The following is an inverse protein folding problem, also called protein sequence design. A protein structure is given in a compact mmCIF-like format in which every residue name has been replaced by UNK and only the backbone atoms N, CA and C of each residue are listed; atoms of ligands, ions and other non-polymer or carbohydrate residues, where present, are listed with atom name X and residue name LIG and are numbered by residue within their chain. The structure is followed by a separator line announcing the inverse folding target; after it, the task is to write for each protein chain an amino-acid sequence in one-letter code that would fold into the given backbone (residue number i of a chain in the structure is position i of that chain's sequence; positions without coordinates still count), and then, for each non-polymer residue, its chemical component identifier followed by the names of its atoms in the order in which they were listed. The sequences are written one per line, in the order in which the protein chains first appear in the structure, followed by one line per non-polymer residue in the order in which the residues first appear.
data_IF_563768853295
#
_entry.id   IF_563768853295
#
_cell.length_a   1.000
_cell.length_b   1.000
_cell.length_c   1.000
_cell.angle_alpha   90.00
_cell.angle_beta   90.00
_cell.angle_gamma   90.00
#
_symmetry.space_group_name_H-M   'P 1'
#
loop_
_entity.id
_entity.type
_entity.pdbx_description
1 polymer ?
#
# COMPACT_ATOMS: atom_id res chain seq x y z
N UNK A 1 -5.10 -4.66 47.64
CA UNK A 1 -5.32 -4.73 46.27
C UNK A 1 -4.48 -4.60 45.05
N UNK A 2 -4.63 -5.16 43.90
CA UNK A 2 -3.83 -4.61 42.33
C UNK A 2 -4.44 -3.92 42.00
N UNK A 3 -3.82 -2.87 41.11
CA UNK A 3 -5.04 -2.51 40.81
C UNK A 3 -5.68 -2.73 39.33
N UNK A 4 -6.86 -2.88 38.97
CA UNK A 4 -7.71 -3.07 37.94
C UNK A 4 -7.16 -2.85 36.41
N UNK A 5 -6.16 -3.29 35.95
CA UNK A 5 -6.15 -3.23 34.63
C UNK A 5 -7.25 -3.00 33.47
N UNK A 6 -7.46 -1.43 33.54
CA UNK A 6 -8.96 -1.50 32.35
C UNK A 6 -8.06 -2.16 31.11
N UNK A 7 -8.09 -3.24 30.56
CA UNK A 7 -8.15 -4.32 29.56
C UNK A 7 -8.82 -3.33 28.32
N UNK A 8 -7.79 -1.87 27.81
CA UNK A 8 -8.32 -1.51 26.80
C UNK A 8 -9.21 -2.21 25.40
N UNK A 9 -10.17 -2.55 24.61
CA UNK A 9 -10.74 -3.31 23.46
C UNK A 9 -9.80 -3.38 22.78
N UNK A 10 -9.75 -4.11 22.06
CA UNK A 10 -8.73 -4.83 21.02
C UNK A 10 -9.48 -3.95 19.86
N UNK A 11 -8.66 -3.01 19.13
CA UNK A 11 -9.48 -2.36 18.02
C UNK A 11 -8.94 -3.02 16.99
N UNK A 12 -10.24 -3.51 15.71
CA UNK A 12 -9.64 -4.21 14.65
C UNK A 12 -8.92 -3.05 14.19
N UNK A 13 -7.93 -4.05 13.29
CA UNK A 13 -7.28 -3.13 12.24
C UNK A 13 -7.50 -2.33 11.32
N UNK A 14 -8.22 -1.15 11.52
CA UNK A 14 -8.54 -0.19 10.27
C UNK A 14 -7.68 -0.13 9.41
N UNK A 15 -7.58 -0.11 8.33
CA UNK A 15 -6.98 0.31 7.14
C UNK A 15 -7.30 1.81 6.92
N UNK A 16 -5.83 2.15 7.05
CA UNK A 16 -5.66 4.13 7.03
C UNK A 16 -5.12 4.00 5.81
N UNK A 17 -5.80 4.47 4.61
CA UNK A 17 -5.45 5.41 3.49
C UNK A 17 -4.12 6.58 3.30
N UNK A 18 -3.18 5.95 2.19
CA UNK A 18 -2.13 6.97 1.86
C UNK A 18 -2.58 8.14 2.26
N UNK A 19 -3.81 8.63 1.33
CA UNK A 19 -4.05 10.27 1.63
C UNK A 19 -4.06 10.71 3.23
N UNK A 20 -4.40 10.04 4.41
CA UNK A 20 -4.73 10.56 5.59
C UNK A 20 -3.43 10.51 6.85
N UNK A 21 -2.76 9.12 6.14
CA UNK A 21 -1.06 8.94 6.67
C UNK A 21 -0.60 10.45 6.02
N UNK A 22 -0.46 10.91 5.09
CA UNK A 22 0.03 12.47 4.55
C UNK A 22 -0.51 13.19 5.22
N UNK A 23 -1.91 13.75 5.23
CA UNK A 23 -2.38 14.72 5.83
C UNK A 23 -1.66 14.59 7.39
N UNK A 24 -1.12 13.26 8.37
CA UNK A 24 -0.69 13.16 9.24
C UNK A 24 0.62 13.70 9.63
N UNK A 25 0.96 13.80 8.42
CA UNK A 25 2.31 13.94 7.95
C UNK A 25 2.63 15.98 7.52
N UNK A 26 1.62 15.48 7.07
CA UNK A 26 1.59 17.45 6.72
C UNK A 26 1.50 18.25 7.79
N UNK A 27 0.10 17.76 8.83
CA UNK A 27 -0.05 18.50 9.78
C UNK A 27 1.32 18.05 11.19
N UNK A 28 1.95 17.14 11.18
CA UNK A 28 3.22 17.15 12.10
C UNK A 28 4.31 18.25 11.77
N UNK A 29 4.16 18.20 10.53
CA UNK A 29 5.43 19.11 9.65
C UNK A 29 5.20 20.51 9.97
N UNK A 30 4.02 20.78 10.17
CA UNK A 30 3.01 22.39 10.32
C UNK A 30 3.05 22.58 11.42
N UNK A 31 3.14 21.91 13.05
CA UNK A 31 3.07 22.02 14.00
C UNK A 31 4.21 20.64 14.50
N UNK A 32 5.44 21.17 15.24
CA UNK A 32 6.87 20.60 15.16
C UNK A 32 6.69 20.14 16.50
N UNK A 33 5.81 20.68 17.19
CA UNK A 33 5.80 20.86 18.71
C UNK A 33 4.61 20.26 19.68
N UNK A 34 3.76 19.45 18.29
CA UNK A 34 2.63 19.05 18.66
C UNK A 34 2.87 17.38 19.28
N UNK A 35 2.05 17.14 20.66
CA UNK A 35 2.44 16.11 21.04
C UNK A 35 1.48 14.23 19.54
N UNK A 36 2.12 13.37 19.44
CA UNK A 36 1.47 12.55 19.05
C UNK A 36 0.53 12.00 19.61
N UNK A 37 0.02 11.91 20.40
CA UNK A 37 -1.14 11.84 21.38
C UNK A 37 -2.51 12.75 21.21
N UNK A 38 -1.88 13.77 20.97
CA UNK A 38 -2.75 15.30 20.55
C UNK A 38 -3.02 14.94 19.24
N UNK A 39 -2.61 14.92 18.22
CA UNK A 39 -2.32 14.08 16.74
C UNK A 39 -3.56 13.14 16.31
N UNK A 40 -3.43 11.89 17.65
CA UNK A 40 -4.21 11.10 17.50
C UNK A 40 -5.29 11.52 17.55
N UNK A 41 -5.97 11.81 18.71
CA UNK A 41 -7.35 12.43 19.32
C UNK A 41 -7.60 13.45 18.22
N UNK A 42 -6.67 13.99 17.79
CA UNK A 42 -7.86 15.08 16.45
C UNK A 42 -8.22 14.19 15.06
N UNK A 43 -7.03 13.70 14.75
CA UNK A 43 -7.65 12.65 13.55
C UNK A 43 -8.88 11.76 14.08
N UNK A 44 -8.56 11.31 15.06
CA UNK A 44 -9.96 10.18 15.58
C UNK A 44 -11.37 10.81 16.14
N UNK A 45 -11.17 12.62 16.14
CA UNK A 45 -12.71 13.00 15.74
C UNK A 45 -12.87 13.49 14.50
N UNK A 46 -12.09 13.69 13.99
CA UNK A 46 -11.58 14.34 12.26
C UNK A 46 -12.59 12.84 11.70
N UNK A 47 -12.02 11.69 11.72
CA UNK A 47 -12.52 10.57 10.96
C UNK A 47 -13.13 9.49 11.37
N UNK A 48 -14.69 9.03 11.71
CA UNK A 48 -15.36 8.79 11.86
C UNK A 48 -14.79 6.86 12.00
N UNK A 49 -15.00 6.18 13.73
CA UNK A 49 -13.91 5.00 13.31
C UNK A 49 -12.85 4.89 13.17
N UNK A 50 -12.06 6.15 13.17
CA UNK A 50 -10.20 5.72 12.93
C UNK A 50 -9.57 4.93 13.67
N UNK A 51 -9.96 5.24 14.96
CA UNK A 51 -9.27 4.76 16.37
C UNK A 51 -7.77 4.13 16.51
N UNK A 52 -7.44 5.28 16.01
CA UNK A 52 -5.65 5.24 15.76
C UNK A 52 -5.16 5.98 17.37
N UNK A 53 -3.79 5.32 17.84
CA UNK A 53 -3.24 5.10 18.54
C UNK A 53 -2.33 6.10 18.42
N UNK A 54 -1.37 6.80 19.31
CA UNK A 54 -0.16 7.58 19.40
C UNK A 54 1.25 6.80 18.80
N UNK A 55 0.88 5.53 19.00
CA UNK A 55 1.87 4.16 18.81
C UNK A 55 1.89 4.06 17.18
N UNK A 56 0.86 4.47 16.75
CA UNK A 56 0.37 4.22 15.00
C UNK A 56 0.45 6.08 14.41
N UNK A 57 0.38 6.66 14.76
CA UNK A 57 0.75 8.45 14.75
C UNK A 57 2.58 8.13 14.37
N UNK A 58 3.41 7.70 15.71
CA UNK A 58 4.55 7.36 15.60
C UNK A 58 5.42 6.56 14.26
N UNK A 59 4.44 5.82 13.63
CA UNK A 59 4.80 4.38 12.89
C UNK A 59 4.52 4.96 11.65
N UNK A 60 3.65 6.30 11.51
CA UNK A 60 3.52 6.76 9.96
C UNK A 60 4.25 7.90 9.98
N UNK A 61 4.71 8.27 11.05
CA UNK A 61 5.93 9.11 10.98
C UNK A 61 7.41 9.02 10.62
N UNK A 62 7.91 8.11 11.10
CA UNK A 62 8.57 7.39 10.63
C UNK A 62 9.24 7.18 9.58
N UNK A 63 7.93 6.65 9.29
CA UNK A 63 7.54 6.49 7.24
C UNK A 63 7.10 7.73 6.20
N UNK A 64 7.50 9.03 7.28
CA UNK A 64 7.12 10.04 6.52
C UNK A 64 7.35 10.41 5.31
N UNK A 65 8.78 10.14 4.72
CA UNK A 65 9.24 10.13 3.49
C UNK A 65 8.63 9.58 2.59
N UNK A 66 8.06 8.33 2.80
CA UNK A 66 7.52 7.14 2.06
C UNK A 66 6.30 7.88 1.74
N UNK A 67 5.17 8.51 2.65
CA UNK A 67 3.83 9.35 2.85
C UNK A 67 3.74 10.62 1.70
N UNK A 68 4.94 11.40 1.98
CA UNK A 68 5.13 12.53 1.27
C UNK A 68 5.41 12.15 -0.39
N UNK A 69 6.13 10.98 -0.65
CA UNK A 69 6.94 10.91 -2.03
C UNK A 69 5.44 10.85 -3.20
N UNK A 70 4.50 9.63 -2.47
CA UNK A 70 3.59 8.64 -3.28
C UNK A 70 2.95 9.40 -4.24
N UNK A 71 2.99 11.30 -3.61
CA UNK A 71 1.86 11.99 -4.29
C UNK A 71 2.50 12.56 -5.44
N UNK A 72 3.79 12.30 -5.96
CA UNK A 72 4.63 12.70 -7.41
C UNK A 72 4.06 11.60 -8.26
N UNK A 73 3.43 10.25 -8.02
CA UNK A 73 3.29 9.49 -8.55
C UNK A 73 1.87 8.39 -9.17
N UNK A 74 1.06 8.39 -8.14
CA UNK A 74 0.09 8.39 -8.16
C UNK A 74 -1.56 9.20 -7.60
N UNK A 75 -2.65 9.23 -8.94
CA UNK A 75 -3.45 9.85 -9.43
C UNK A 75 -4.51 8.81 -8.79
N UNK A 76 -4.73 7.95 -7.58
CA UNK A 76 -5.90 7.24 -7.20
C UNK A 76 -5.69 7.42 -5.69
N UNK A 77 -6.86 7.77 -5.08
CA UNK A 77 -7.39 8.42 -3.70
C UNK A 77 -7.02 6.95 -2.76
N UNK A 78 -7.30 5.96 -3.40
CA UNK A 78 -7.84 4.54 -2.51
C UNK A 78 -6.79 3.23 -2.67
N UNK A 79 -5.71 4.17 -2.49
CA UNK A 79 -4.20 3.01 -2.38
C UNK A 79 -4.24 3.16 -1.03
N UNK A 80 -4.36 1.69 -0.50
CA UNK A 80 -4.01 1.40 1.09
C UNK A 80 -3.20 0.82 1.70
N UNK A 81 -2.07 0.37 0.64
CA UNK A 81 -0.81 -0.40 0.53
C UNK A 81 0.50 0.16 -0.85
N UNK A 82 0.88 0.97 -0.78
CA UNK A 82 2.47 0.63 -1.79
C UNK A 82 2.89 -0.67 -1.22
N UNK A 83 2.65 -1.17 -2.85
CA UNK A 83 3.38 -2.54 -3.10
C UNK A 83 4.79 -2.23 -3.61
N UNK A 84 5.92 -3.11 -3.00
CA UNK A 84 7.34 -2.88 -3.43
C UNK A 84 7.14 -3.78 -4.55
N UNK A 85 7.12 -3.84 -5.95
CA UNK A 85 7.22 -4.83 -7.07
C UNK A 85 8.78 -5.60 -7.07
N UNK A 86 8.66 -6.85 -6.70
CA UNK A 86 9.55 -7.76 -6.41
C UNK A 86 10.60 -7.55 -7.62
N UNK A 87 9.68 -7.68 -8.51
CA UNK A 87 10.68 -7.33 -9.84
C UNK A 87 10.06 -6.39 -10.81
N UNK A 88 10.92 -5.16 -10.50
CA UNK A 88 10.56 -4.36 -11.56
C UNK A 88 10.55 -4.20 -13.14
N UNK A 89 11.28 -4.94 -13.42
CA UNK A 89 11.93 -6.01 -15.25
C UNK A 89 10.60 -6.24 -15.56
N UNK A 90 10.40 -7.75 -14.70
CA UNK A 90 9.02 -8.31 -15.45
C UNK A 90 8.01 -7.51 -15.27
N UNK A 91 7.65 -6.49 -14.48
CA UNK A 91 6.37 -5.56 -14.60
C UNK A 91 6.47 -5.06 -15.62
N UNK A 92 7.13 -4.09 -15.63
CA UNK A 92 6.88 -2.97 -16.55
C UNK A 92 7.09 -3.70 -17.94
N UNK A 93 7.61 -5.29 -18.15
CA UNK A 93 7.52 -6.08 -19.46
C UNK A 93 5.87 -6.06 -19.35
N UNK A 94 5.48 -6.61 -18.77
CA UNK A 94 4.16 -6.74 -18.57
C UNK A 94 3.17 -5.73 -18.73
N UNK A 95 3.50 -4.84 -18.50
CA UNK A 95 2.57 -3.61 -18.30
C UNK A 95 2.80 -2.75 -19.68
N UNK A 96 3.79 -2.78 -20.49
CA UNK A 96 3.41 -2.66 -21.74
C UNK A 96 3.19 -3.57 -22.72
N UNK A 97 3.28 -5.32 -22.67
CA UNK A 97 2.57 -6.23 -23.27
C UNK A 97 0.88 -5.63 -22.88
N UNK A 98 0.45 -5.83 -21.72
CA UNK A 98 -0.55 -5.19 -21.70
C UNK A 98 -1.53 -4.11 -22.08
N UNK A 99 -0.89 -3.22 -22.00
CA UNK A 99 -1.26 -1.99 -22.78
C UNK A 99 -1.34 -2.26 -24.69
N UNK A 100 -0.79 -2.75 -25.37
CA UNK A 100 -0.20 -3.26 -26.38
C UNK A 100 -1.82 -3.99 -26.61
N UNK A 101 -1.91 -5.62 -25.71
CA UNK A 101 -2.94 -6.64 -25.98
C UNK A 101 -4.45 -5.76 -25.83
N UNK A 102 -4.15 -4.70 -24.57
CA UNK A 102 -6.24 -4.23 -24.80
C UNK A 102 -5.69 -3.03 -25.93
N UNK A 103 -5.27 -2.50 -26.59
CA UNK A 103 -5.31 -1.53 -27.98
C UNK A 103 -5.57 -2.36 -29.15
N UNK A 104 -5.04 -3.77 -29.09
CA UNK A 104 -5.55 -4.84 -30.41
C UNK A 104 -6.93 -5.34 -29.77
N UNK A 105 -7.28 -5.00 -28.92
CA UNK A 105 -8.18 -5.70 -28.37
C UNK A 105 -8.15 -7.09 -28.11
N UNK A 106 -7.45 -7.66 -27.52
CA UNK A 106 -7.47 -9.19 -26.84
C UNK A 106 -8.08 -8.81 -25.37
N UNK A 107 -8.95 -10.42 -25.52
CA UNK A 107 -9.19 -10.37 -23.79
C UNK A 107 -8.44 -10.79 -23.41
N UNK A 108 -8.12 -9.65 -21.93
CA UNK A 108 -6.89 -10.24 -20.84
C UNK A 108 -7.75 -11.00 -19.78
N UNK A 109 -7.86 -12.63 -20.20
CA UNK A 109 -8.14 -13.27 -19.36
C UNK A 109 -6.94 -13.83 -18.87
N UNK A 110 -7.10 -14.20 -17.33
CA UNK A 110 -5.98 -14.55 -16.58
C UNK A 110 -4.66 -15.43 -17.08
N UNK A 111 -5.66 -16.43 -17.96
CA UNK A 111 -4.40 -17.85 -18.43
C UNK A 111 -3.76 -17.19 -19.49
N UNK A 112 -4.10 -16.10 -19.91
CA UNK A 112 -2.99 -15.35 -21.08
C UNK A 112 -1.97 -14.77 -20.22
N UNK A 113 -2.23 -13.85 -19.24
CA UNK A 113 -1.78 -13.48 -18.26
C UNK A 113 -0.62 -14.13 -17.63
N UNK A 114 -1.30 -14.90 -17.01
CA UNK A 114 -0.29 -16.21 -16.64
C UNK A 114 0.76 -16.55 -17.59
N UNK A 115 0.33 -16.91 -18.73
CA UNK A 115 1.37 -17.37 -19.67
C UNK A 115 2.52 -16.51 -20.45
N UNK A 116 1.72 -15.30 -20.38
CA UNK A 116 2.74 -13.99 -20.70
C UNK A 116 3.74 -13.95 -19.96
N UNK A 117 3.57 -13.85 -18.60
CA UNK A 117 4.08 -13.71 -17.22
C UNK A 117 5.22 -14.62 -17.10
N UNK A 118 5.18 -16.18 -17.58
CA UNK A 118 5.97 -17.18 -17.49
C UNK A 118 6.85 -17.00 -18.35
N UNK A 119 6.73 -16.48 -19.38
CA UNK A 119 7.46 -16.36 -20.84
C UNK A 119 8.44 -15.17 -20.34
N UNK A 120 7.89 -13.79 -20.01
CA UNK A 120 8.80 -12.94 -19.57
C UNK A 120 9.90 -13.17 -18.38
N UNK A 121 9.47 -14.22 -17.56
CA UNK A 121 9.94 -14.76 -16.25
C UNK A 121 11.36 -15.48 -16.86
N UNK A 122 11.03 -16.35 -17.88
CA UNK A 122 11.98 -17.24 -18.67
C UNK A 122 13.03 -15.98 -19.47
N UNK A 123 12.43 -15.35 -20.15
CA UNK A 123 13.00 -14.39 -20.85
C UNK A 123 14.37 -13.63 -19.93
N UNK A 124 13.68 -13.41 -18.33
CA UNK A 124 14.26 -12.49 -17.43
C UNK A 124 15.57 -13.54 -16.55
N UNK A 125 15.54 -14.98 -16.90
CA UNK A 125 16.08 -15.89 -16.15
C UNK A 125 15.71 -15.72 -14.51
N UNK A 126 14.30 -15.69 -14.52
CA UNK A 126 13.99 -15.20 -12.43
C UNK A 126 12.48 -16.49 -12.70
N UNK A 127 12.70 -17.50 -13.21
CA UNK A 127 11.76 -18.96 -13.35
C UNK A 127 11.58 -19.27 -11.91
N UNK A 128 12.61 -19.63 -11.45
CA UNK A 128 12.89 -20.60 -10.01
C UNK A 128 12.40 -19.36 -8.74
N UNK A 129 12.80 -18.09 -8.90
CA UNK A 129 12.64 -17.09 -7.89
C UNK A 129 10.99 -16.76 -8.22
N UNK A 130 10.03 -16.64 -9.22
CA UNK A 130 8.66 -16.10 -9.46
C UNK A 130 7.95 -18.38 -8.75
N UNK A 131 8.76 -18.85 -8.89
CA UNK A 131 7.75 -20.22 -8.26
C UNK A 131 7.90 -19.69 -6.57
N UNK A 132 8.58 -19.13 -6.19
CA UNK A 132 8.32 -19.06 -4.37
C UNK A 132 7.18 -18.22 -4.32
N UNK A 133 6.45 -17.47 -5.21
CA UNK A 133 5.79 -16.63 -4.98
C UNK A 133 4.27 -17.22 -5.43
N UNK A 134 3.85 -17.81 -5.07
CA UNK A 134 2.52 -18.94 -5.50
C UNK A 134 1.30 -17.55 -5.83
N UNK A 135 1.68 -16.19 -5.51
CA UNK A 135 0.87 -15.56 -5.37
C UNK A 135 0.73 -14.00 -6.76
N UNK A 136 1.73 -13.99 -7.43
CA UNK A 136 2.13 -13.49 -8.84
C UNK A 136 0.87 -13.22 -9.78
N UNK A 137 0.18 -14.19 -10.05
CA UNK A 137 -1.00 -13.95 -11.33
C UNK A 137 -1.85 -13.31 -10.47
N UNK A 138 -2.41 -13.70 -9.07
CA UNK A 138 -3.69 -12.30 -8.60
C UNK A 138 -2.86 -11.38 -7.95
N UNK A 139 -1.57 -11.12 -8.17
CA UNK A 139 -0.49 -9.81 -7.82
C UNK A 139 -0.93 -8.78 -8.86
N UNK A 140 -1.21 -9.08 -10.23
CA UNK A 140 -1.32 -8.41 -11.36
C UNK A 140 -2.78 -7.50 -11.25
N UNK A 141 -4.14 -8.43 -10.94
CA UNK A 141 -5.23 -7.64 -10.82
C UNK A 141 -5.51 -6.92 -9.96
N UNK A 142 -4.69 -6.40 -9.32
CA UNK A 142 -4.98 -4.92 -7.99
C UNK A 142 -4.48 -4.26 -8.78
N UNK A 143 -3.84 -4.00 -9.51
CA UNK A 143 -2.64 -2.48 -10.19
C UNK A 143 -3.65 -2.22 -11.45
N UNK A 144 -4.50 -2.55 -11.88
CA UNK A 144 -5.77 -1.71 -13.34
C UNK A 144 -7.04 -1.71 -12.78
#
# INVERSE_FOLDING_TARGET
MPPIRLEKPRSTRTAISVEVKKEICEYIVANPNVNQGDVATFFNTKYQNFGVDRTTINKIWKEREKWLAVLSTSQTPHIFRHRSVQFPELDKAMQIWTSQATAAGLPLTDMILQQKGKEFAKMLNIEDQLKCTNGWGYRFKCTT
#
